data_IF_644830121420
#
_entry.id   IF_644830121420
#
_cell.length_a   1.000
_cell.length_b   1.000
_cell.length_c   1.000
_cell.angle_alpha   90.00
_cell.angle_beta   90.00
_cell.angle_gamma   90.00
#
_symmetry.space_group_name_H-M   'P 1'
#
loop_
_entity.id
_entity.type
_entity.pdbx_description
1 polymer ?
#
# COMPACT_ATOMS: atom_id res chain seq x y z
N UNK A 1 -17.02 46.40 -8.31
CA UNK A 1 -17.76 45.52 -7.30
C UNK A 1 -17.66 43.81 -7.51
N UNK A 2 -18.40 43.21 -8.40
CA UNK A 2 -18.52 42.33 -8.48
C UNK A 2 -17.18 41.25 -8.63
N UNK A 3 -16.34 41.49 -9.56
CA UNK A 3 -14.90 41.09 -9.70
C UNK A 3 -14.40 41.07 -8.22
N UNK A 4 -14.03 42.35 -7.36
CA UNK A 4 -13.89 41.88 -6.00
C UNK A 4 -14.09 41.49 -5.20
N UNK A 5 -15.39 40.71 -4.80
CA UNK A 5 -15.74 39.73 -4.04
C UNK A 5 -16.04 38.74 -4.82
N UNK A 6 -15.29 38.33 -6.34
CA UNK A 6 -15.35 36.91 -6.88
C UNK A 6 -13.82 36.97 -6.20
N UNK A 7 -13.02 37.55 -6.74
CA UNK A 7 -11.49 37.55 -6.27
C UNK A 7 -11.33 37.03 -4.92
N UNK A 8 -12.16 37.79 -3.91
CA UNK A 8 -11.99 37.67 -1.91
C UNK A 8 -12.33 36.30 -1.82
N UNK A 9 -13.90 35.57 -2.73
CA UNK A 9 -14.02 34.00 -2.16
C UNK A 9 -13.15 32.91 -3.27
N UNK A 10 -12.43 33.46 -4.19
CA UNK A 10 -11.06 32.38 -4.55
C UNK A 10 -10.37 32.37 -3.51
N UNK A 11 -9.62 32.83 -2.83
CA UNK A 11 -8.71 33.72 -2.28
C UNK A 11 -9.29 32.99 -0.83
N UNK A 12 -10.24 33.15 -0.49
CA UNK A 12 -10.87 32.24 0.97
C UNK A 12 -10.52 30.78 0.63
N UNK A 13 -11.60 30.02 -0.34
CA UNK A 13 -11.28 28.68 -0.55
C UNK A 13 -10.17 27.96 -1.18
N UNK A 14 -9.12 28.66 -1.38
CA UNK A 14 -7.38 28.50 -1.69
C UNK A 14 -6.84 28.20 0.38
N UNK A 15 -7.38 29.60 0.74
CA UNK A 15 -6.41 29.10 2.04
C UNK A 15 -7.13 28.63 2.90
N UNK A 16 -8.69 27.94 2.98
CA UNK A 16 -8.91 26.89 3.44
C UNK A 16 -8.77 25.60 2.99
N UNK A 17 -8.40 25.50 1.75
CA UNK A 17 -8.12 23.73 1.02
C UNK A 17 -6.57 23.53 1.35
N UNK A 18 -5.92 24.77 1.67
CA UNK A 18 -4.50 25.05 2.10
C UNK A 18 -4.72 24.86 3.68
N UNK A 19 -5.34 24.87 4.31
CA UNK A 19 -5.56 24.73 5.76
C UNK A 19 -5.87 23.37 6.40
N UNK A 20 -7.15 22.78 5.36
CA UNK A 20 -7.24 21.34 5.61
C UNK A 20 -6.32 20.67 4.94
N UNK A 21 -5.61 20.80 3.81
CA UNK A 21 -4.39 20.12 3.74
C UNK A 21 -3.48 19.71 4.40
N UNK A 22 -3.50 20.43 5.40
CA UNK A 22 -1.87 20.85 6.27
C UNK A 22 -2.79 20.12 7.61
N UNK A 23 -3.83 20.43 7.53
CA UNK A 23 -4.41 19.46 9.30
C UNK A 23 -4.37 17.92 8.77
N UNK A 24 -4.65 17.83 7.64
CA UNK A 24 -4.69 16.19 7.31
C UNK A 24 -3.36 15.70 7.30
N UNK A 25 -1.97 16.43 6.96
CA UNK A 25 -0.72 16.12 6.49
C UNK A 25 -0.22 16.08 8.16
N UNK A 26 -0.72 16.54 9.23
CA UNK A 26 -0.70 16.53 11.03
C UNK A 26 -0.52 15.36 11.00
N UNK A 27 -2.21 14.63 10.90
CA UNK A 27 -3.25 13.79 11.58
C UNK A 27 -2.52 13.05 11.03
N UNK A 28 -1.85 12.64 9.53
CA UNK A 28 -0.97 11.42 9.00
C UNK A 28 0.02 11.39 9.75
N UNK A 29 1.34 12.55 9.93
CA UNK A 29 2.66 12.56 11.04
C UNK A 29 2.04 11.67 12.08
N UNK A 30 1.05 12.32 12.91
CA UNK A 30 0.62 11.86 14.39
C UNK A 30 0.56 10.10 14.43
N UNK A 31 -0.01 9.81 13.40
CA UNK A 31 -0.53 8.27 13.00
C UNK A 31 0.73 7.75 13.06
N UNK A 32 1.26 8.22 11.98
CA UNK A 32 2.52 7.56 11.61
C UNK A 32 3.82 7.29 13.10
N UNK A 33 3.87 8.20 13.62
CA UNK A 33 4.99 8.69 14.82
C UNK A 33 4.26 7.85 15.74
N UNK A 34 2.87 7.56 15.99
CA UNK A 34 2.34 6.80 17.01
C UNK A 34 2.61 5.52 16.94
N UNK A 35 2.45 5.08 15.59
CA UNK A 35 2.78 3.58 15.22
C UNK A 35 4.25 3.42 15.20
N UNK A 36 5.06 3.94 14.36
CA UNK A 36 6.41 3.74 14.89
C UNK A 36 6.77 3.12 15.90
N UNK A 37 6.46 4.31 17.22
CA UNK A 37 7.17 4.51 18.54
C UNK A 37 6.63 3.12 19.18
N UNK A 38 4.96 2.80 19.31
CA UNK A 38 4.75 1.92 19.45
C UNK A 38 5.09 0.38 19.20
N UNK A 39 5.21 0.30 17.93
CA UNK A 39 5.80 -0.75 17.76
C UNK A 39 7.70 -1.15 17.32
N UNK A 40 8.07 -0.22 17.50
CA UNK A 40 9.63 0.30 17.26
C UNK A 40 9.61 -0.36 15.91
N UNK A 41 9.50 0.46 14.64
CA UNK A 41 9.52 0.33 13.59
C UNK A 41 10.67 0.81 13.23
N UNK A 42 11.74 0.29 12.58
CA UNK A 42 12.88 0.83 12.26
C UNK A 42 13.26 1.31 11.01
N UNK A 43 12.49 0.70 9.95
CA UNK A 43 12.12 1.03 8.36
C UNK A 43 10.54 0.94 7.95
N UNK A 44 10.66 1.86 7.25
CA UNK A 44 8.89 2.02 6.94
C UNK A 44 9.17 1.92 5.28
N UNK A 45 8.40 0.90 4.83
CA UNK A 45 8.85 1.06 3.49
C UNK A 45 7.58 0.99 2.36
N UNK A 46 6.94 1.69 2.90
CA UNK A 46 6.05 3.02 2.19
C UNK A 46 4.02 2.32 2.47
N UNK A 47 3.31 2.65 1.22
CA UNK A 47 2.40 2.20 1.36
C UNK A 47 1.98 1.22 0.33
N UNK A 48 1.13 0.62 0.64
CA UNK A 48 0.58 -0.49 -0.19
C UNK A 48 -1.38 -0.70 0.26
N UNK A 49 -1.23 -1.65 -1.05
CA UNK A 49 -2.97 -1.79 -1.21
C UNK A 49 -3.21 -3.37 -0.49
N UNK A 50 -4.07 -3.53 0.29
CA UNK A 50 -4.65 -4.68 1.10
C UNK A 50 -5.68 -5.33 0.09
N UNK A 51 -5.14 -6.40 -0.21
CA UNK A 51 -5.88 -7.48 -0.99
C UNK A 51 -6.69 -8.57 -0.22
N UNK A 52 -6.46 -8.56 0.71
CA UNK A 52 -6.42 -9.70 1.73
C UNK A 52 -5.90 -10.34 2.62
N UNK A 53 -6.32 -11.27 3.71
CA UNK A 53 -5.37 -11.70 4.60
C UNK A 53 -5.70 -11.80 6.08
N UNK A 54 -5.17 -12.15 7.41
CA UNK A 54 -5.53 -11.66 8.63
C UNK A 54 -4.21 -10.52 9.01
N UNK A 55 -4.58 -9.60 9.76
CA UNK A 55 -5.72 -8.94 10.31
C UNK A 55 -6.99 -9.16 8.98
N UNK A 56 -8.55 -9.15 8.83
CA UNK A 56 -9.00 -9.35 7.90
C UNK A 56 -9.72 -7.53 8.22
N UNK A 57 -8.50 -6.91 7.11
CA UNK A 57 -9.14 -5.44 7.22
C UNK A 57 -10.10 -5.32 5.63
N UNK A 58 -11.25 -4.24 6.48
CA UNK A 58 -12.58 -4.18 5.32
C UNK A 58 -11.83 -3.41 4.29
N UNK A 59 -11.84 -4.28 2.88
CA UNK A 59 -11.41 -3.66 1.56
C UNK A 59 -10.25 -2.91 1.43
N UNK A 60 -10.05 -2.68 0.00
CA UNK A 60 -8.80 -2.79 -0.68
C UNK A 60 -8.62 -0.86 0.37
N UNK A 61 -7.39 -0.93 1.10
CA UNK A 61 -7.12 -0.05 2.45
C UNK A 61 -5.70 0.10 2.06
N UNK A 62 -5.52 1.68 1.84
CA UNK A 62 -4.08 1.63 1.64
C UNK A 62 -3.11 1.33 3.13
N UNK A 63 -2.11 0.61 3.62
CA UNK A 63 -1.47 -0.03 4.73
C UNK A 63 0.07 0.47 4.24
N UNK A 64 0.52 1.15 5.08
CA UNK A 64 1.65 1.01 5.67
C UNK A 64 2.21 -0.18 6.11
N UNK A 65 3.26 -0.57 5.65
CA UNK A 65 4.35 -1.58 6.29
C UNK A 65 5.57 -1.08 6.19
N UNK A 66 5.77 -1.30 8.15
CA UNK A 66 7.42 -1.15 8.54
C UNK A 66 7.77 -2.62 8.60
N UNK A 67 9.25 -2.42 9.05
CA UNK A 67 9.95 -3.63 9.63
C UNK A 67 10.28 -3.44 10.94
N UNK A 68 10.20 -4.28 11.87
CA UNK A 68 10.40 -3.83 13.41
C UNK A 68 10.66 -5.02 14.21
N UNK A 69 12.34 -5.05 13.95
CA UNK A 69 13.59 -6.07 14.61
C UNK A 69 13.10 -7.22 13.84
N UNK A 70 12.16 -8.47 14.56
CA UNK A 70 11.53 -9.58 14.20
C UNK A 70 10.34 -10.01 13.68
N UNK A 71 9.73 -8.48 13.49
CA UNK A 71 8.34 -8.77 12.77
C UNK A 71 8.21 -7.75 11.54
N UNK A 72 7.19 -8.23 10.74
CA UNK A 72 6.40 -7.01 9.97
C UNK A 72 5.03 -6.84 10.36
N UNK A 73 5.42 -5.33 10.73
CA UNK A 73 3.91 -4.68 10.96
C UNK A 73 3.57 -3.76 10.11
N UNK A 74 2.29 -4.12 9.59
CA UNK A 74 0.89 -3.22 8.88
C UNK A 74 0.16 -2.53 9.60
N UNK A 75 0.15 -1.33 9.73
CA UNK A 75 -0.93 -0.18 10.05
C UNK A 75 -1.19 0.75 8.97
N UNK A 76 -2.77 0.98 8.98
CA UNK A 76 -3.76 1.87 8.04
C UNK A 76 -3.79 3.27 8.99
N UNK A 77 -4.11 4.06 8.12
CA UNK A 77 -4.37 5.61 8.45
C UNK A 77 -5.66 5.67 9.16
N UNK A 78 -6.55 4.65 9.67
CA UNK A 78 -7.48 4.57 10.35
C UNK A 78 -7.47 4.61 11.87
N UNK A 79 -5.71 4.06 12.18
CA UNK A 79 -5.59 3.33 13.51
C UNK A 79 -5.67 1.86 13.71
N UNK A 80 -6.10 1.13 12.59
CA UNK A 80 -5.84 -0.47 12.32
C UNK A 80 -4.49 -0.92 11.94
N UNK A 81 -4.02 -1.89 13.21
CA UNK A 81 -2.55 -2.09 12.90
C UNK A 81 -2.62 -3.93 13.11
N UNK A 82 -1.53 -4.78 13.00
CA UNK A 82 -1.10 -5.38 12.90
C UNK A 82 0.25 -5.71 12.32
N UNK A 83 0.93 -7.39 13.18
CA UNK A 83 2.08 -7.58 13.43
C UNK A 83 2.13 -8.86 12.68
N UNK A 84 3.51 -9.17 12.04
CA UNK A 84 3.84 -10.42 11.83
C UNK A 84 4.87 -11.23 11.85
N UNK A 85 5.23 -11.30 13.42
CA UNK A 85 6.36 -12.22 13.71
C UNK A 85 7.18 -13.05 12.30
N UNK A 86 8.67 -12.82 12.39
CA UNK A 86 9.35 -13.23 11.18
C UNK A 86 9.30 -15.17 11.21
N UNK A 87 9.30 -15.22 12.48
CA UNK A 87 8.73 -16.81 12.94
C UNK A 87 7.72 -17.52 12.15
N UNK A 88 6.74 -16.68 12.15
CA UNK A 88 5.52 -17.40 11.56
C UNK A 88 5.71 -17.20 10.12
N UNK A 89 6.80 -16.51 9.56
CA UNK A 89 6.35 -16.44 7.70
C UNK A 89 7.10 -17.57 7.48
N UNK A 90 6.45 -18.13 6.62
CA UNK A 90 7.19 -19.49 5.37
C UNK A 90 7.61 -18.88 4.38
N UNK A 91 6.56 -18.10 3.92
CA UNK A 91 7.45 -18.22 2.51
C UNK A 91 6.96 -16.34 2.10
N UNK A 92 7.79 -16.03 1.24
CA UNK A 92 7.12 -14.46 0.50
C UNK A 92 7.78 -14.96 -1.25
N UNK A 93 6.02 -14.57 -1.94
CA UNK A 93 6.50 -14.85 -3.11
C UNK A 93 6.04 -13.12 -3.74
N UNK A 94 6.87 -13.00 -5.23
CA UNK A 94 6.29 -12.00 -5.58
C UNK A 94 6.08 -12.03 -6.85
N UNK A 95 4.83 -11.44 -7.62
CA UNK A 95 4.25 -12.05 -9.22
C UNK A 95 3.71 -10.88 -9.75
N UNK A 96 3.26 -10.69 -10.91
CA UNK A 96 2.50 -9.94 -11.67
C UNK A 96 1.51 -10.70 -12.20
N UNK A 97 0.51 -10.01 -12.07
CA UNK A 97 -0.52 -10.45 -13.10
C UNK A 97 -0.89 -9.11 -14.54
N UNK A 98 -1.63 -9.55 -15.68
CA UNK A 98 -1.36 -8.99 -17.00
C UNK A 98 -2.90 -9.35 -17.07
N UNK A 99 -3.90 -7.90 -16.81
CA UNK A 99 -5.45 -8.09 -16.89
C UNK A 99 -5.40 -7.52 -18.61
N UNK A 100 -5.86 -8.92 -19.83
CA UNK A 100 -5.89 -8.00 -20.93
C UNK A 100 -6.80 -7.13 -21.30
N UNK A 101 -6.93 -5.90 -22.08
CA UNK A 101 -8.00 -4.92 -22.28
C UNK A 101 -8.76 -5.57 -22.57
N UNK A 102 -10.54 -5.30 -21.97
CA UNK A 102 -11.81 -5.99 -22.87
C UNK A 102 -11.98 -4.84 -23.85
N UNK A 103 -11.99 -5.61 -24.97
CA UNK A 103 -12.13 -4.74 -25.80
C UNK A 103 -13.53 -5.33 -26.62
N UNK A 104 -14.15 -6.18 -26.16
CA UNK A 104 -15.30 -7.36 -26.74
C UNK A 104 -16.57 -5.65 -26.65
N UNK A 105 -16.94 -4.69 -26.12
CA UNK A 105 -18.11 -3.64 -26.30
C UNK A 105 -17.15 -2.47 -26.53
N UNK A 106 -16.33 -2.39 -27.13
CA UNK A 106 -15.20 -0.93 -27.73
C UNK A 106 -15.41 -1.23 -29.24
N UNK A 107 -16.22 -0.63 -29.92
CA UNK A 107 -15.68 0.02 -31.51
C UNK A 107 -14.82 0.17 -31.57
N UNK A 108 -13.82 -0.96 -32.07
CA UNK A 108 -12.70 -0.42 -32.64
C UNK A 108 -12.36 0.44 -33.98
N UNK A 109 -13.37 0.04 -34.88
CA UNK A 109 -13.94 1.37 -35.95
C UNK A 109 -13.80 3.05 -35.36
N UNK A 110 -14.30 3.34 -34.28
CA UNK A 110 -14.09 4.66 -33.81
C UNK A 110 -12.58 4.52 -33.27
N UNK A 111 -11.66 3.99 -32.76
CA UNK A 111 -10.43 4.43 -32.08
C UNK A 111 -9.44 3.74 -32.83
N UNK A 112 -9.58 3.20 -34.31
CA UNK A 112 -8.56 2.68 -34.98
C UNK A 112 -7.16 2.96 -34.52
N UNK A 113 -6.09 3.67 -35.05
CA UNK A 113 -4.66 3.57 -34.79
C UNK A 113 -4.57 4.00 -33.37
N UNK A 114 -5.13 5.02 -32.61
CA UNK A 114 -5.40 4.83 -30.84
C UNK A 114 -5.49 4.04 -30.22
N UNK A 115 -6.45 2.74 -30.62
CA UNK A 115 -7.00 1.65 -30.07
C UNK A 115 -5.94 0.90 -29.00
N UNK A 116 -4.84 0.80 -29.22
CA UNK A 116 -3.53 0.52 -28.40
C UNK A 116 -3.00 1.42 -27.05
N UNK A 117 -3.29 2.62 -27.57
CA UNK A 117 -3.02 3.84 -26.31
C UNK A 117 -3.76 3.65 -25.51
N UNK A 118 -4.71 3.29 -25.97
CA UNK A 118 -5.82 3.86 -25.18
C UNK A 118 -6.92 2.56 -24.16
N UNK A 119 -6.57 1.79 -24.82
CA UNK A 119 -7.04 -0.35 -23.99
C UNK A 119 -5.46 -0.37 -24.29
N UNK A 120 -4.84 -0.16 -23.54
CA UNK A 120 -3.68 -1.06 -22.87
C UNK A 120 -3.83 -1.85 -21.70
N UNK A 121 -3.39 -2.80 -21.77
CA UNK A 121 -2.94 -3.91 -20.87
C UNK A 121 -2.81 -3.20 -19.62
N UNK A 122 -3.65 -3.89 -18.35
CA UNK A 122 -3.20 -3.23 -16.81
C UNK A 122 -2.49 -4.72 -16.26
N UNK A 123 -1.14 -4.08 -15.99
CA UNK A 123 -0.41 -4.59 -15.12
C UNK A 123 -0.71 -4.68 -13.75
N UNK A 124 -0.53 -5.61 -13.20
CA UNK A 124 -1.06 -5.37 -11.43
C UNK A 124 0.41 -6.30 -10.89
N UNK A 125 1.39 -5.84 -9.42
CA UNK A 125 2.35 -5.88 -9.47
C UNK A 125 1.83 -6.42 -7.49
N UNK A 126 2.05 -7.78 -7.73
CA UNK A 126 1.54 -7.82 -5.68
C UNK A 126 2.83 -9.22 -5.04
N UNK A 127 2.98 -8.91 -4.07
CA UNK A 127 3.43 -10.12 -3.03
C UNK A 127 2.79 -10.11 -2.04
N UNK A 128 2.78 -11.71 -1.85
CA UNK A 128 2.19 -12.23 -1.60
C UNK A 128 2.88 -13.17 -0.10
N UNK A 129 2.54 -12.81 1.30
CA UNK A 129 3.73 -13.42 2.31
C UNK A 129 2.71 -14.74 2.85
N UNK A 130 2.88 -15.67 2.85
CA UNK A 130 2.47 -17.26 3.66
C UNK A 130 2.87 -16.98 5.02
N UNK A 131 2.09 -16.79 6.05
CA UNK A 131 2.50 -17.53 7.24
C UNK A 131 1.48 -18.25 8.15
N UNK A 132 2.04 -18.59 9.09
CA UNK A 132 0.64 -19.03 10.31
C UNK A 132 0.49 -17.82 10.91
N UNK A 133 -0.77 -18.21 11.77
CA UNK A 133 -1.55 -16.98 12.88
C UNK A 133 -0.94 -17.85 13.81
N UNK A 134 -1.37 -17.10 15.06
CA UNK A 134 -1.25 -17.45 16.17
C UNK A 134 -2.64 -18.80 16.74
N UNK A 135 -2.98 -19.03 15.96
CA UNK A 135 -4.76 -20.35 16.47
C UNK A 135 -3.57 -21.59 15.69
N UNK A 136 -2.17 -21.07 15.15
CA UNK A 136 -1.74 -22.30 14.02
C UNK A 136 -2.21 -22.84 12.97
N UNK A 137 -2.91 -21.68 12.03
CA UNK A 137 -3.92 -21.75 10.77
C UNK A 137 -2.80 -21.18 9.83
N UNK A 138 -3.27 -21.77 8.19
CA UNK A 138 -2.53 -21.28 7.27
C UNK A 138 -2.88 -20.00 6.60
N UNK A 139 -2.20 -18.96 6.64
CA UNK A 139 -2.53 -17.52 6.01
C UNK A 139 -2.11 -17.11 5.23
N UNK A 140 -2.36 -16.07 4.41
CA UNK A 140 -2.03 -15.50 3.13
C UNK A 140 -2.03 -13.77 3.30
N UNK A 141 -1.01 -13.27 3.05
CA UNK A 141 -1.41 -11.80 2.83
C UNK A 141 -0.90 -11.35 1.79
N UNK A 142 -1.41 -10.64 0.63
CA UNK A 142 -1.61 -10.35 -0.49
C UNK A 142 -1.58 -9.20 -0.54
N UNK A 143 -0.38 -8.46 -0.76
CA UNK A 143 -0.16 -6.89 -1.07
C UNK A 143 0.42 -6.65 -2.20
N UNK A 144 -0.53 -5.71 -3.11
CA UNK A 144 -0.82 -5.07 -4.37
C UNK A 144 0.42 -3.57 -3.97
N UNK A 145 1.08 -3.49 -5.15
CA UNK A 145 1.92 -2.39 -4.87
C UNK A 145 1.98 -1.47 -6.26
N UNK A 146 2.79 -0.25 -6.40
CA UNK A 146 1.83 0.74 -7.60
C UNK A 146 3.07 0.06 -8.75
N UNK A 147 3.91 -0.03 -8.67
CA UNK A 147 4.62 -1.18 -10.19
C UNK A 147 5.56 -1.42 -9.85
N UNK A 148 6.45 -2.24 -11.05
CA UNK A 148 7.24 -3.61 -11.43
C UNK A 148 8.24 -2.95 -9.94
N UNK A 149 9.24 -2.18 -10.28
CA UNK A 149 10.22 -1.33 -9.59
C UNK A 149 9.71 -1.54 -7.75
N UNK A 150 9.06 -1.04 -7.67
CA UNK A 150 8.74 -0.87 -5.83
C UNK A 150 8.31 -2.19 -5.72
N UNK A 151 7.75 -2.98 -6.44
CA UNK A 151 6.84 -4.89 -6.11
C UNK A 151 8.54 -5.02 -5.52
N UNK A 152 9.36 -5.43 -7.02
CA UNK A 152 10.29 -5.76 -6.34
C UNK A 152 11.13 -5.35 -5.34
N UNK A 153 11.72 -4.49 -4.99
CA UNK A 153 12.06 -3.22 -3.74
C UNK A 153 11.85 -4.06 -2.89
N UNK A 154 10.58 -3.67 -2.50
CA UNK A 154 9.73 -3.74 -0.85
C UNK A 154 9.82 -5.86 -0.59
N UNK A 155 9.66 -6.76 -1.98
CA UNK A 155 9.68 -8.18 -1.89
C UNK A 155 11.33 -8.18 -1.20
N UNK A 156 12.20 -7.66 -1.87
CA UNK A 156 13.95 -8.15 -1.51
C UNK A 156 13.60 -7.09 -0.43
N UNK A 157 13.64 -6.16 0.23
CA UNK A 157 13.76 -5.69 2.00
C UNK A 157 12.85 -6.75 3.07
N UNK A 158 11.58 -7.35 2.11
CA UNK A 158 11.35 -7.72 3.31
C UNK A 158 11.82 -8.77 3.84
N UNK A 159 12.37 -9.76 2.39
CA UNK A 159 13.22 -10.94 2.50
C UNK A 159 14.27 -10.69 2.96
N UNK A 160 15.40 -9.60 2.42
CA UNK A 160 16.40 -9.56 3.54
C UNK A 160 15.61 -9.52 4.64
N UNK A 161 15.36 -8.80 5.69
CA UNK A 161 14.70 -8.72 6.80
C UNK A 161 14.42 -9.90 7.56
N UNK A 162 13.80 -10.75 6.77
CA UNK A 162 13.14 -11.97 7.17
C UNK A 162 14.67 -12.94 7.52
N UNK A 163 15.36 -12.78 5.83
CA UNK A 163 16.65 -14.02 5.56
C UNK A 163 17.53 -13.77 7.29
N UNK A 164 17.70 -12.29 7.59
CA UNK A 164 18.68 -12.07 8.91
C UNK A 164 18.50 -12.37 9.85
N UNK A 165 16.70 -12.41 10.23
CA UNK A 165 16.26 -13.04 11.33
C UNK A 165 16.35 -14.44 11.52
N UNK A 166 16.45 -15.13 10.59
CA UNK A 166 16.88 -16.17 10.28
C UNK A 166 17.86 -16.97 10.88
N UNK A 167 19.08 -15.86 10.32
CA UNK A 167 20.29 -16.31 10.21
C UNK A 167 20.98 -16.34 12.10
N UNK A 168 20.31 -14.99 12.76
CA UNK A 168 20.33 -14.87 14.03
C UNK A 168 19.53 -15.43 15.09
N UNK A 169 18.58 -15.89 14.31
CA UNK A 169 18.11 -17.16 15.25
C UNK A 169 18.37 -18.45 15.74
N UNK A 170 19.67 -18.82 14.67
CA UNK A 170 20.39 -20.16 14.48
C UNK A 170 21.23 -20.31 15.81
#
# INVERSE_FOLDING_TARGET
>A
MKAILIGMAVMALVAISYLRGRSKLREVEQVDRHFTEKFQIEELLGSVSYQGGFPAIPRLTPLKVGLAGNSLVLYSLKGEAGSIPYRQIRKIEHFTTRTKANLKNKSVVFWGPFAPMIFKDKYRHFTLIKYTDIDNDENNLLLELKDSGTCREFSRQVSNSWSSFKKNSQ
#
